data_IF_462858702722
#
_entry.id   IF_462858702722
#
_cell.length_a   1.000
_cell.length_b   1.000
_cell.length_c   1.000
_cell.angle_alpha   90.00
_cell.angle_beta   90.00
_cell.angle_gamma   90.00
#
_symmetry.space_group_name_H-M   'P 1'
#
loop_
_entity.id
_entity.type
_entity.pdbx_description
1 polymer ?
#
# COMPACT_ATOMS: atom_id res chain seq x y z
N UNK A 1 -39.22 -1.17 -16.64
CA UNK A 1 -37.57 -0.32 -17.39
C UNK A 1 -36.70 0.63 -16.53
N UNK A 2 -36.76 -0.18 -15.20
CA UNK A 2 -36.26 0.27 -13.80
C UNK A 2 -35.16 -1.10 -13.09
N UNK A 3 -34.51 -2.27 -13.82
CA UNK A 3 -34.01 -3.50 -13.11
C UNK A 3 -32.89 -3.55 -13.98
N UNK A 4 -32.39 -2.82 -15.23
CA UNK A 4 -31.22 -2.67 -15.71
C UNK A 4 -29.97 -1.94 -15.63
N UNK A 5 -30.38 -0.67 -14.78
CA UNK A 5 -29.48 0.22 -14.76
C UNK A 5 -28.17 -0.92 -13.78
N UNK A 6 -27.99 -1.92 -12.69
CA UNK A 6 -27.39 -2.12 -11.54
C UNK A 6 -27.25 -3.52 -12.02
N UNK A 7 -26.48 -3.74 -13.08
CA UNK A 7 -25.51 -4.92 -13.79
C UNK A 7 -24.26 -4.33 -14.42
N UNK A 8 -23.67 -3.02 -13.48
CA UNK A 8 -22.35 -2.94 -13.84
C UNK A 8 -21.54 -3.62 -13.91
N UNK A 9 -20.47 -4.41 -14.67
CA UNK A 9 -19.75 -5.37 -14.33
C UNK A 9 -18.29 -5.06 -13.78
N UNK A 10 -18.17 -4.43 -12.94
CA UNK A 10 -17.12 -3.70 -11.87
C UNK A 10 -16.67 -4.67 -11.58
N UNK A 11 -15.60 -5.79 -11.81
CA UNK A 11 -14.91 -6.83 -11.29
C UNK A 11 -14.29 -6.86 -10.31
N UNK A 12 -13.57 -5.44 -10.10
CA UNK A 12 -12.71 -5.00 -8.90
C UNK A 12 -12.90 -2.99 -8.68
N UNK A 13 -13.37 -2.85 -7.44
CA UNK A 13 -13.30 -1.04 -6.87
C UNK A 13 -11.35 -0.64 -7.65
N UNK A 14 -11.74 0.66 -8.20
CA UNK A 14 -10.51 1.08 -7.98
C UNK A 14 -9.72 1.46 -7.12
N UNK A 15 -10.28 1.98 -6.17
CA UNK A 15 -9.26 1.71 -4.75
C UNK A 15 -8.92 0.36 -4.45
N UNK A 16 -9.42 -0.73 -4.71
CA UNK A 16 -8.74 -2.01 -4.44
C UNK A 16 -7.69 -2.41 -5.11
N UNK A 17 -7.66 -1.71 -6.27
CA UNK A 17 -6.66 -1.80 -7.27
C UNK A 17 -5.71 -0.89 -7.37
N UNK A 18 -5.34 0.38 -6.61
CA UNK A 18 -4.81 1.15 -6.22
C UNK A 18 -4.28 0.69 -5.42
N UNK A 19 -4.94 0.34 -4.39
CA UNK A 19 -4.29 -0.34 -2.70
C UNK A 19 -3.37 -1.90 -3.23
N UNK A 20 -3.73 -2.61 -4.08
CA UNK A 20 -2.59 -3.62 -4.44
C UNK A 20 -1.69 -3.53 -5.26
N UNK A 21 -1.39 -2.19 -5.83
CA UNK A 21 -0.16 -1.52 -6.52
C UNK A 21 0.54 -1.27 -5.13
N UNK A 22 0.26 -0.28 -4.39
CA UNK A 22 1.09 0.20 -3.30
C UNK A 22 1.52 -0.70 -2.55
N UNK A 23 0.96 -1.52 -2.41
CA UNK A 23 1.12 -2.52 -1.36
C UNK A 23 2.12 -3.89 -1.94
N UNK A 24 2.42 -3.67 -3.14
CA UNK A 24 2.66 -4.70 -4.27
C UNK A 24 4.11 -3.93 -4.11
N UNK A 25 4.33 -2.45 -4.54
CA UNK A 25 5.56 -1.66 -4.44
C UNK A 25 5.99 -1.83 -3.29
N UNK A 26 5.39 -1.56 -1.69
CA UNK A 26 6.06 -1.90 -0.97
C UNK A 26 6.82 -3.13 -0.26
N UNK A 27 6.26 -4.00 -0.96
CA UNK A 27 7.02 -5.71 -0.61
C UNK A 27 7.97 -5.79 -1.68
N UNK A 28 8.00 -5.28 -3.02
CA UNK A 28 9.20 -4.71 -3.71
C UNK A 28 10.56 -4.21 -3.13
N UNK A 29 10.45 -2.75 -2.53
CA UNK A 29 11.23 -2.08 -1.88
C UNK A 29 11.68 -2.61 -0.83
N UNK A 30 11.06 -3.28 0.08
CA UNK A 30 10.78 -3.77 1.57
C UNK A 30 12.22 -5.33 1.16
N UNK A 31 12.31 -5.60 0.06
CA UNK A 31 13.03 -6.77 -0.10
C UNK A 31 14.38 -6.59 -1.39
N UNK A 32 14.38 -5.38 -1.53
CA UNK A 32 15.58 -5.02 -2.54
C UNK A 32 16.81 -4.36 -1.25
N UNK A 33 18.27 -4.40 -1.98
CA UNK A 33 19.08 -4.52 -0.69
C UNK A 33 19.23 -2.95 -0.08
N UNK A 34 19.54 -2.69 1.29
CA UNK A 34 20.08 -1.71 2.42
C UNK A 34 20.44 -0.52 1.24
N UNK A 35 21.45 -0.74 -0.18
CA UNK A 35 22.06 0.24 -0.52
C UNK A 35 21.07 1.03 -1.43
N UNK A 36 19.92 0.41 -1.75
CA UNK A 36 18.68 0.98 -2.37
C UNK A 36 17.76 2.52 -1.82
N UNK A 37 18.40 3.11 -2.66
CA UNK A 37 17.75 4.76 -2.43
C UNK A 37 16.48 4.58 -2.34
N UNK A 38 15.63 3.37 -2.72
CA UNK A 38 14.11 3.69 -2.32
C UNK A 38 14.00 3.00 -1.41
N UNK A 39 14.50 1.70 -0.80
CA UNK A 39 13.95 0.90 0.94
C UNK A 39 14.78 2.04 1.58
N UNK A 40 15.76 2.85 1.68
CA UNK A 40 16.35 3.95 2.48
C UNK A 40 15.37 4.96 2.78
N UNK A 41 14.90 5.37 1.58
CA UNK A 41 13.79 6.88 1.76
C UNK A 41 12.51 6.43 2.54
N UNK A 42 12.16 4.98 1.96
CA UNK A 42 10.65 4.48 3.09
C UNK A 42 11.23 3.74 4.30
N UNK A 43 12.36 3.43 4.93
CA UNK A 43 12.59 3.13 6.01
C UNK A 43 13.58 4.24 6.67
N UNK A 44 13.85 5.04 6.28
CA UNK A 44 14.11 6.26 6.61
C UNK A 44 13.07 7.40 7.30
N UNK A 45 13.46 7.76 8.48
CA UNK A 45 12.68 9.03 9.24
C UNK A 45 12.86 10.03 8.41
N UNK A 46 12.61 11.03 7.37
CA UNK A 46 12.58 11.98 6.71
C UNK A 46 12.10 12.94 7.57
N UNK A 47 12.81 13.48 8.88
CA UNK A 47 12.03 14.78 9.64
C UNK A 47 11.91 15.42 9.12
N UNK A 48 11.14 16.58 9.54
CA UNK A 48 10.75 18.27 8.70
C UNK A 48 8.92 18.00 8.12
N UNK A 49 8.44 19.29 8.25
CA UNK A 49 7.57 19.34 7.93
C UNK A 49 6.99 19.43 6.31
N UNK A 50 6.41 18.92 5.56
CA UNK A 50 5.87 19.05 4.66
C UNK A 50 5.42 20.57 3.92
N UNK A 51 6.05 20.96 3.27
CA UNK A 51 5.37 22.20 2.38
C UNK A 51 4.26 22.59 2.05
N UNK A 52 3.89 24.01 2.19
CA UNK A 52 2.06 23.57 2.30
C UNK A 52 1.57 23.35 0.42
N UNK A 53 0.32 23.30 0.33
CA UNK A 53 0.24 22.84 -1.08
C UNK A 53 0.47 21.23 -1.36
N UNK A 54 1.14 20.52 -0.68
CA UNK A 54 1.46 19.03 -0.85
C UNK A 54 0.58 18.27 -0.27
N UNK A 55 0.10 17.00 -0.49
CA UNK A 55 -0.72 16.19 0.03
C UNK A 55 -0.31 16.25 1.65
N UNK A 56 -0.60 16.16 2.81
CA UNK A 56 -0.20 15.37 3.94
C UNK A 56 -0.06 14.00 3.81
N UNK A 57 -0.63 12.97 3.51
CA UNK A 57 -0.48 11.50 2.74
C UNK A 57 0.44 10.96 2.43
N UNK A 58 1.28 10.63 2.74
CA UNK A 58 2.58 9.94 1.98
C UNK A 58 1.88 8.61 1.46
N UNK A 59 2.86 8.09 0.26
CA UNK A 59 2.21 6.74 -0.30
C UNK A 59 2.05 5.78 1.02
N UNK A 60 3.46 5.88 1.92
CA UNK A 60 4.06 5.06 3.42
C UNK A 60 2.74 4.98 4.31
N UNK A 61 1.93 6.44 4.11
CA UNK A 61 0.87 6.64 5.41
C UNK A 61 -0.34 5.89 4.75
N UNK A 62 -0.41 5.54 3.17
CA UNK A 62 -1.36 4.42 2.67
C UNK A 62 -1.26 2.94 2.98
N UNK A 63 -0.11 2.77 3.35
CA UNK A 63 0.41 1.48 3.66
C UNK A 63 -0.05 1.43 4.94
N UNK A 64 0.53 2.25 6.20
CA UNK A 64 -0.19 1.93 7.13
C UNK A 64 -1.49 1.71 7.74
N UNK A 65 -1.84 2.60 6.76
CA UNK A 65 -3.76 3.12 7.29
C UNK A 65 -4.41 1.76 6.13
N UNK A 66 -4.02 1.33 5.24
CA UNK A 66 -4.49 -0.25 4.84
C UNK A 66 -3.99 -1.63 5.79
N UNK A 67 -2.58 -1.52 6.17
CA UNK A 67 -2.60 -2.50 6.68
C UNK A 67 -2.64 -2.23 8.33
N UNK A 68 -3.50 -1.33 9.12
CA UNK A 68 -3.54 -0.75 10.33
C UNK A 68 -1.86 -1.29 11.07
N UNK A 69 -1.05 -0.90 11.02
CA UNK A 69 -0.06 -1.78 11.34
C UNK A 69 1.65 -0.40 10.95
N UNK A 70 2.40 -0.29 12.18
CA UNK A 70 3.38 0.67 11.80
C UNK A 70 4.06 0.13 10.61
N UNK A 71 4.99 1.16 10.52
CA UNK A 71 5.75 1.15 8.61
C UNK A 71 6.97 -0.13 9.14
N UNK A 72 7.64 -0.14 9.72
CA UNK A 72 8.66 -1.06 10.67
C UNK A 72 8.24 -2.44 10.63
N UNK A 73 6.93 -2.53 10.45
CA UNK A 73 6.37 -3.86 10.81
C UNK A 73 5.88 -4.64 9.80
N UNK A 74 5.48 -3.96 8.69
CA UNK A 74 5.49 -3.80 7.67
C UNK A 74 5.74 -4.35 6.92
N UNK A 75 7.38 -3.41 6.96
CA UNK A 75 8.55 -4.26 5.72
C UNK A 75 9.49 -5.48 6.50
N UNK A 76 8.97 -5.49 7.81
CA UNK A 76 9.49 -6.87 8.33
C UNK A 76 8.48 -7.99 7.82
N UNK A 77 7.37 -8.08 7.85
CA UNK A 77 6.75 -9.05 7.51
C UNK A 77 6.46 -9.15 5.59
N UNK A 78 6.91 -8.00 5.24
CA UNK A 78 7.19 -7.59 3.54
C UNK A 78 8.56 -8.71 3.21
N UNK A 79 9.56 -9.09 4.12
CA UNK A 79 10.50 -9.43 3.79
C UNK A 79 10.07 -11.31 3.61
N UNK A 80 9.34 -12.02 3.95
CA UNK A 80 8.56 -13.15 3.58
C UNK A 80 7.28 -12.86 2.67
N UNK A 81 8.17 -12.89 1.36
CA UNK A 81 7.03 -13.18 0.35
C UNK A 81 5.49 -13.45 0.12
N UNK A 82 5.42 -14.81 1.12
CA UNK A 82 4.56 -15.38 0.74
C UNK A 82 3.07 -14.63 2.17
N UNK A 83 4.04 -14.27 3.38
CA UNK A 83 3.06 -13.59 4.23
C UNK A 83 2.81 -12.30 3.53
N UNK A 84 3.58 -11.66 2.77
CA UNK A 84 3.55 -10.16 2.39
C UNK A 84 2.04 -10.57 1.49
N UNK A 85 1.72 -11.32 0.26
CA UNK A 85 0.79 -11.58 -0.09
C UNK A 85 0.03 -12.23 0.55
N UNK A 86 -0.52 -13.23 1.31
CA UNK A 86 -1.32 -13.21 2.01
C UNK A 86 -1.89 -11.82 2.78
N UNK A 87 -1.23 -10.85 3.36
CA UNK A 87 -1.61 -9.91 4.51
C UNK A 87 -2.37 -9.09 2.68
N UNK A 88 -1.47 -8.45 1.07
CA UNK A 88 -2.08 -7.83 0.51
C UNK A 88 -3.65 -8.24 0.46
N UNK A 89 -3.57 -9.89 -0.30
CA UNK A 89 -4.88 -10.35 -0.58
C UNK A 89 -5.75 -10.23 0.64
N UNK A 90 -5.63 -9.99 1.69
CA UNK A 90 -6.75 -9.76 3.28
C UNK A 90 -6.86 -8.08 3.14
N UNK A 91 -5.98 -7.33 2.82
CA UNK A 91 -6.45 -5.73 2.93
C UNK A 91 -6.85 -5.35 1.78
N UNK A 92 -7.20 -5.76 0.61
CA UNK A 92 -7.33 -5.51 -0.55
C UNK A 92 -9.11 -6.26 -1.13
N UNK A 93 -9.33 -7.00 -0.27
CA UNK A 93 -10.59 -7.96 -0.27
C UNK A 93 -11.74 -7.51 -0.73
N UNK A 94 -12.48 -7.23 -2.01
CA UNK A 94 -13.62 -6.55 -1.68
C UNK A 94 -14.57 -6.61 -0.65
N UNK A 95 -15.07 -5.73 0.11
CA UNK A 95 -16.13 -5.39 1.16
C UNK A 95 -17.19 -5.65 0.63
#
# INVERSE_FOLDING_TARGET
MALEILKCQIKQRLSSAVQVRILSFFGHVSRRNDVSIERLVVQGKVEGTRARGRSPMRWTDQVKATIEAPLHECARKATVREEWRSIVKRATKPR
#
